data_IF_332052899618
#
_entry.id   IF_332052899618
#
_cell.length_a   1.000
_cell.length_b   1.000
_cell.length_c   1.000
_cell.angle_alpha   90.00
_cell.angle_beta   90.00
_cell.angle_gamma   90.00
#
_symmetry.space_group_name_H-M   'P 1'
#
loop_
_entity.id
_entity.type
_entity.pdbx_description
1 polymer ?
#
# COMPACT_ATOMS: atom_id res chain seq x y z
N UNK A 1 -2.56 15.74 -20.47
CA UNK A 1 -3.28 14.85 -20.84
C UNK A 1 -3.67 14.70 -20.99
N UNK A 2 -3.29 15.17 -21.11
CA UNK A 2 -3.70 14.39 -20.94
C UNK A 2 -4.01 14.10 -21.15
N UNK A 3 -3.88 15.59 -21.84
CA UNK A 3 -4.67 14.63 -22.40
C UNK A 3 -3.97 14.37 -22.30
N UNK A 4 -4.29 14.43 -22.84
CA UNK A 4 -5.02 13.71 -22.92
C UNK A 4 -5.15 14.08 -22.78
N UNK A 5 -5.00 14.33 -23.11
CA UNK A 5 -5.49 13.95 -23.35
C UNK A 5 -5.36 13.82 -24.01
N UNK A 6 -5.47 14.26 -24.33
CA UNK A 6 -5.93 13.50 -24.95
C UNK A 6 -5.64 13.75 -25.43
N UNK A 7 -5.84 13.82 -25.60
CA UNK A 7 -6.49 13.21 -25.65
C UNK A 7 -5.72 12.75 -26.52
N UNK A 8 -6.31 12.99 -27.33
CA UNK A 8 -7.17 12.75 -28.59
C UNK A 8 -7.64 12.61 -28.73
N UNK A 9 -7.87 12.59 -29.17
CA UNK A 9 -8.54 12.53 -30.12
C UNK A 9 -9.59 12.87 -30.09
N UNK A 10 -9.94 12.26 -30.43
CA UNK A 10 -11.32 12.68 -30.90
C UNK A 10 -12.41 11.88 -30.66
N UNK A 11 -12.73 11.57 -31.98
CA UNK A 11 -14.20 11.08 -31.39
C UNK A 11 -14.08 9.40 -30.81
N UNK A 12 -13.17 9.12 -29.84
CA UNK A 12 -13.19 8.53 -28.83
C UNK A 12 -13.72 9.03 -27.07
N UNK A 13 -13.57 9.86 -27.22
CA UNK A 13 -14.44 10.51 -26.20
C UNK A 13 -15.11 9.99 -25.26
N UNK A 14 -15.23 9.08 -24.18
CA UNK A 14 -16.43 8.20 -23.32
C UNK A 14 -16.36 7.39 -23.71
N UNK A 15 -15.85 7.22 -24.91
CA UNK A 15 -16.04 5.69 -25.38
C UNK A 15 -15.54 4.44 -23.99
N UNK A 16 -14.87 4.21 -23.91
CA UNK A 16 -14.15 3.41 -22.56
C UNK A 16 -14.48 3.94 -21.11
N UNK A 17 -14.87 5.09 -21.33
CA UNK A 17 -15.11 5.69 -19.90
C UNK A 17 -16.39 5.68 -19.46
N UNK A 18 -17.17 4.92 -18.55
CA UNK A 18 -18.17 4.38 -18.51
C UNK A 18 -18.62 5.67 -17.18
N UNK A 19 -19.84 5.79 -16.65
CA UNK A 19 -19.56 6.90 -15.65
C UNK A 19 -19.34 6.20 -14.39
N UNK A 20 -19.17 4.65 -14.14
CA UNK A 20 -19.01 3.67 -13.00
C UNK A 20 -17.23 3.91 -13.22
N UNK A 21 -16.61 3.50 -14.22
CA UNK A 21 -15.36 3.37 -14.43
C UNK A 21 -14.60 4.76 -14.00
N UNK A 22 -15.59 6.41 -14.25
CA UNK A 22 -14.55 7.63 -13.83
C UNK A 22 -15.05 7.58 -12.62
N UNK A 23 -15.35 7.11 -12.26
CA UNK A 23 -15.56 7.39 -10.25
C UNK A 23 -15.10 6.52 -9.67
N UNK A 24 -14.55 5.36 -10.23
CA UNK A 24 -13.52 4.52 -9.50
C UNK A 24 -11.98 5.45 -10.10
N UNK A 25 -12.20 5.66 -11.29
CA UNK A 25 -10.36 6.31 -11.27
C UNK A 25 -10.60 7.64 -10.30
N UNK A 26 -11.63 8.24 -9.99
CA UNK A 26 -11.41 9.51 -8.91
C UNK A 26 -11.38 8.78 -7.98
N UNK A 27 -11.87 7.66 -7.50
CA UNK A 27 -11.50 7.34 -5.77
C UNK A 27 -10.27 6.70 -5.88
N UNK A 28 -9.60 6.34 -6.73
CA UNK A 28 -8.27 5.89 -6.56
C UNK A 28 -7.44 6.97 -6.45
N UNK A 29 -7.79 8.15 -7.42
CA UNK A 29 -6.71 9.66 -7.31
C UNK A 29 -6.41 10.17 -5.93
N UNK A 30 -8.25 10.31 -5.44
CA UNK A 30 -8.58 10.79 -3.96
C UNK A 30 -7.97 10.09 -3.13
N UNK A 31 -7.72 8.37 -3.15
CA UNK A 31 -7.16 7.50 -1.93
C UNK A 31 -5.29 7.91 -2.13
N UNK A 32 -4.96 8.02 -2.96
CA UNK A 32 -3.81 8.57 -3.40
C UNK A 32 -3.03 10.08 -3.09
N UNK A 33 -3.78 11.01 -2.98
CA UNK A 33 -4.08 11.96 -2.49
C UNK A 33 -3.73 12.06 -0.85
N UNK A 34 -4.76 11.12 -0.26
CA UNK A 34 -4.99 10.57 1.14
C UNK A 34 -3.64 10.35 1.57
N UNK A 35 -3.21 9.44 1.07
CA UNK A 35 -1.68 9.45 1.26
C UNK A 35 -0.81 10.67 1.81
N UNK A 36 -0.92 11.37 0.60
CA UNK A 36 0.03 12.16 0.97
C UNK A 36 -0.37 13.07 2.47
N UNK A 37 -1.27 13.48 2.55
CA UNK A 37 -2.30 14.07 3.89
C UNK A 37 -1.54 13.25 5.10
N UNK A 38 -2.21 12.03 4.87
CA UNK A 38 -1.87 11.48 6.23
C UNK A 38 -0.64 10.94 6.48
N UNK A 39 0.05 10.39 5.47
CA UNK A 39 1.98 10.08 5.55
C UNK A 39 2.93 11.12 4.60
N UNK A 40 2.54 12.10 4.99
CA UNK A 40 3.89 12.82 4.35
C UNK A 40 5.05 12.85 4.69
N UNK A 41 5.75 12.98 3.17
CA UNK A 41 7.14 12.49 3.13
C UNK A 41 7.64 11.02 3.26
N UNK A 42 6.17 10.00 3.27
CA UNK A 42 6.87 8.55 3.20
C UNK A 42 6.86 8.13 1.32
N UNK A 43 7.86 7.87 1.18
CA UNK A 43 8.12 7.25 -0.37
C UNK A 43 7.71 5.98 -0.32
N UNK A 44 6.68 5.84 -1.55
CA UNK A 44 6.06 4.50 -1.74
C UNK A 44 6.31 3.92 -2.70
N UNK A 45 6.97 2.82 -3.05
CA UNK A 45 6.56 1.88 -4.14
C UNK A 45 5.80 1.23 -3.93
N UNK A 46 5.59 0.57 -5.10
CA UNK A 46 4.04 -0.31 -4.80
C UNK A 46 4.32 -1.67 -3.79
N UNK A 47 5.64 -1.80 -3.64
CA UNK A 47 5.77 -3.03 -2.79
C UNK A 47 5.09 -2.60 -1.48
N UNK A 48 5.55 -1.34 -0.83
CA UNK A 48 5.44 -0.96 -0.14
C UNK A 48 4.23 -0.68 0.53
N UNK A 49 3.31 0.02 -0.59
CA UNK A 49 1.89 0.44 -0.10
C UNK A 49 1.35 -1.23 -0.19
N UNK A 50 1.27 -2.16 -0.92
CA UNK A 50 0.95 -2.93 -1.24
C UNK A 50 1.36 -4.16 0.46
N UNK A 51 2.70 -3.88 1.23
CA UNK A 51 2.96 -4.54 2.09
C UNK A 51 1.85 -3.96 3.43
N UNK A 52 1.82 -2.61 3.53
CA UNK A 52 0.86 -1.68 4.04
C UNK A 52 -0.51 -2.41 4.47
N UNK A 53 -0.87 -2.40 2.81
CA UNK A 53 -2.20 -3.28 2.64
C UNK A 53 -2.43 -4.37 3.29
N UNK A 54 -1.64 -5.16 2.98
CA UNK A 54 -1.92 -6.90 3.10
C UNK A 54 -1.90 -6.66 5.27
N UNK A 55 -0.93 -5.91 5.35
CA UNK A 55 -1.02 -5.98 7.17
C UNK A 55 -2.17 -5.60 7.67
N UNK A 56 -2.68 -4.46 6.88
CA UNK A 56 -3.81 -3.97 7.31
C UNK A 56 -4.92 -5.02 7.61
N UNK A 57 -5.24 -5.92 6.53
CA UNK A 57 -6.27 -6.88 5.73
C UNK A 57 -5.88 -8.04 6.69
N UNK A 58 -4.60 -8.63 7.14
CA UNK A 58 -4.43 -9.44 7.85
C UNK A 58 -4.08 -8.89 9.70
N UNK A 59 -4.55 -7.40 10.22
CA UNK A 59 -4.59 -7.05 11.63
C UNK A 59 -4.94 -8.12 12.39
N UNK A 60 -6.55 -8.26 12.55
CA UNK A 60 -7.61 -8.97 13.22
C UNK A 60 -6.64 -10.41 13.69
N UNK A 61 -5.81 -10.96 12.46
CA UNK A 61 -5.46 -12.51 12.63
C UNK A 61 -3.97 -12.35 13.63
N UNK A 62 -3.70 -11.40 13.66
CA UNK A 62 -2.24 -11.15 14.57
C UNK A 62 -1.12 -10.98 13.70
N UNK A 63 -0.21 -10.80 13.95
CA UNK A 63 1.54 -11.08 13.41
C UNK A 63 1.23 -11.90 12.18
N UNK A 64 1.98 -11.35 10.88
CA UNK A 64 2.06 -12.70 9.96
C UNK A 64 3.55 -12.37 9.48
N UNK A 65 3.83 -13.58 8.77
CA UNK A 65 5.11 -13.79 9.02
C UNK A 65 6.29 -13.12 7.18
N UNK A 66 7.21 -12.21 7.56
CA UNK A 66 7.58 -11.65 6.82
C UNK A 66 6.95 -12.48 5.26
N UNK A 67 7.73 -13.92 5.41
CA UNK A 67 8.22 -14.92 3.81
C UNK A 67 6.80 -14.55 3.30
N UNK A 68 5.84 -14.57 4.20
CA UNK A 68 4.03 -14.50 3.90
C UNK A 68 3.78 -13.70 2.79
N UNK A 69 4.07 -12.31 3.80
CA UNK A 69 3.80 -10.75 3.28
C UNK A 69 5.01 -11.15 1.83
N UNK A 70 5.71 -11.89 1.65
CA UNK A 70 6.88 -11.01 0.06
C UNK A 70 5.65 -12.10 -0.94
N UNK A 71 5.66 -13.32 -0.43
CA UNK A 71 4.72 -14.41 -1.13
C UNK A 71 3.16 -13.66 -1.55
N UNK A 72 2.58 -12.90 -0.74
CA UNK A 72 1.66 -12.19 -1.37
C UNK A 72 1.94 -10.96 -2.02
N UNK A 73 2.95 -9.64 -1.92
CA UNK A 73 2.96 -9.33 -3.02
C UNK A 73 3.86 -9.52 -4.27
N UNK A 74 4.17 -11.07 -4.04
CA UNK A 74 4.87 -11.42 -5.32
C UNK A 74 6.17 -11.19 -5.67
N UNK A 75 6.87 -10.42 -4.46
CA UNK A 75 8.06 -10.14 -4.36
C UNK A 75 9.27 -11.43 -3.44
N UNK A 76 10.20 -10.76 -4.26
CA UNK A 76 11.89 -11.43 -3.39
C UNK A 76 11.66 -11.05 -2.28
N UNK A 77 11.69 -12.30 -1.16
CA UNK A 77 11.87 -12.07 0.43
C UNK A 77 12.92 -10.91 0.71
N UNK A 78 14.06 -10.41 -0.20
CA UNK A 78 15.24 -10.08 -0.07
C UNK A 78 14.52 -8.37 0.20
N UNK A 79 14.25 -8.08 -0.98
CA UNK A 79 13.47 -6.82 -1.65
C UNK A 79 12.23 -6.07 -0.72
N UNK A 80 10.99 -6.93 0.15
CA UNK A 80 10.14 -7.17 0.76
C UNK A 80 10.96 -6.82 2.29
N UNK A 81 11.87 -7.50 2.57
CA UNK A 81 12.40 -6.74 3.79
C UNK A 81 13.03 -5.76 3.79
N UNK A 82 13.72 -5.33 2.76
CA UNK A 82 14.00 -3.59 2.48
C UNK A 82 13.02 -2.67 2.78
N UNK A 83 11.96 -2.84 2.28
CA UNK A 83 10.85 -2.31 2.20
C UNK A 83 10.28 -2.47 4.03
N UNK A 84 10.12 -3.59 3.98
CA UNK A 84 9.89 -3.68 5.82
C UNK A 84 10.77 -2.65 6.53
N UNK A 85 11.85 -2.75 6.18
CA UNK A 85 13.02 -1.94 7.19
C UNK A 85 12.50 -0.54 7.29
N UNK A 86 12.85 0.11 5.83
CA UNK A 86 11.96 1.61 5.36
C UNK A 86 11.00 1.76 6.51
N UNK A 87 9.94 0.85 6.10
CA UNK A 87 8.27 0.89 6.97
C UNK A 87 8.67 1.36 8.38
N UNK A 88 9.71 0.29 9.01
CA UNK A 88 9.45 0.09 10.41
C UNK A 88 10.32 1.54 10.84
N UNK A 89 11.51 2.13 9.90
CA UNK A 89 12.21 3.11 10.01
C UNK A 89 10.93 4.85 10.05
N UNK A 90 9.68 4.07 9.17
CA UNK A 90 8.84 5.53 9.60
C UNK A 90 7.73 5.46 10.91
N UNK A 91 8.17 4.13 10.96
CA UNK A 91 7.03 4.12 12.38
C UNK A 91 5.89 3.48 12.29
N UNK A 92 5.61 2.78 10.89
CA UNK A 92 4.86 2.35 10.26
C UNK A 92 4.52 0.59 10.74
N UNK A 93 5.62 0.20 10.90
CA UNK A 93 5.39 -0.98 10.93
C UNK A 93 6.51 -2.00 12.11
N UNK A 94 5.99 -2.69 12.70
CA UNK A 94 6.62 -3.43 13.73
C UNK A 94 7.14 -4.85 13.50
N UNK A 95 8.38 -5.11 13.46
CA UNK A 95 8.44 -6.07 13.64
C UNK A 95 8.94 -7.36 14.97
N UNK A 96 8.56 -8.73 14.94
CA UNK A 96 8.91 -9.22 15.84
C UNK A 96 9.65 -10.37 15.30
N UNK A 97 10.67 -10.88 16.12
CA UNK A 97 11.51 -12.13 15.58
C UNK A 97 11.52 -13.05 16.19
N UNK A 98 11.27 -14.31 15.34
CA UNK A 98 11.69 -15.67 15.94
C UNK A 98 12.61 -15.90 16.62
N UNK A 99 12.41 -16.36 17.74
CA UNK A 99 13.86 -16.73 18.47
C UNK A 99 14.62 -17.79 17.96
N UNK A 100 14.50 -18.85 17.11
CA UNK A 100 15.10 -19.48 16.67
C UNK A 100 15.25 -19.39 15.01
N UNK A 101 14.48 -18.75 14.21
CA UNK A 101 15.12 -18.03 13.19
C UNK A 101 14.37 -16.88 12.67
N UNK A 102 15.85 -15.80 12.00
CA UNK A 102 15.47 -14.54 12.42
C UNK A 102 14.34 -14.51 10.71
N UNK A 103 14.67 -15.60 9.96
CA UNK A 103 13.50 -15.31 8.66
C UNK A 103 11.99 -15.71 8.67
N UNK A 104 11.82 -16.24 10.15
CA UNK A 104 10.54 -16.22 10.44
C UNK A 104 9.90 -14.79 11.04
N UNK A 105 10.47 -13.48 10.57
CA UNK A 105 10.04 -12.27 11.29
C UNK A 105 8.75 -12.02 11.19
N UNK A 106 7.95 -12.10 11.68
CA UNK A 106 6.57 -11.25 12.49
C UNK A 106 6.52 -10.13 11.52
N UNK A 107 5.47 -9.56 11.12
CA UNK A 107 5.19 -8.61 10.66
C UNK A 107 3.50 -7.84 11.25
N UNK A 108 3.59 -6.58 12.25
CA UNK A 108 2.06 -5.95 12.29
C UNK A 108 2.25 -4.21 11.92
N UNK A 109 1.22 -3.98 11.22
CA UNK A 109 1.47 -2.38 11.98
C UNK A 109 1.45 -1.83 12.99
N UNK A 110 2.25 -0.78 13.20
CA UNK A 110 2.01 0.22 14.53
C UNK A 110 0.78 0.47 14.36
N UNK A 111 0.50 1.55 15.72
CA UNK A 111 -0.96 1.91 16.17
C UNK A 111 -0.73 3.71 14.98
N UNK A 112 0.17 3.89 14.77
CA UNK A 112 0.18 5.03 13.77
C UNK A 112 0.09 4.55 12.34
N UNK A 113 0.84 3.65 12.35
CA UNK A 113 0.33 2.82 10.52
C UNK A 113 -1.24 2.50 10.28
N UNK A 114 -1.72 1.77 11.57
CA UNK A 114 -3.35 1.25 11.52
C UNK A 114 -3.90 2.66 11.59
N UNK A 115 -3.88 3.51 12.24
CA UNK A 115 -4.29 5.34 12.70
C UNK A 115 -4.49 5.75 11.15
N UNK A 116 -3.26 5.96 10.25
CA UNK A 116 -2.97 6.50 8.83
C UNK A 116 -3.65 5.61 8.12
N UNK A 117 -3.89 4.06 7.98
CA UNK A 117 -4.46 3.44 6.93
C UNK A 117 -5.86 3.63 7.14
N UNK A 118 -6.66 3.86 8.01
CA UNK A 118 -7.78 3.71 8.52
C UNK A 118 -8.14 5.23 8.21
N UNK A 119 -7.68 6.46 8.10
CA UNK A 119 -7.90 7.38 7.77
C UNK A 119 -7.94 7.49 6.03
N UNK A 120 -6.58 6.69 5.43
CA UNK A 120 -6.27 7.01 4.36
C UNK A 120 -8.32 6.17 3.39
N UNK A 121 -8.20 5.17 4.10
CA UNK A 121 -9.31 3.87 3.29
C UNK A 121 -10.91 4.32 3.81
N UNK A 122 -10.81 5.02 4.98
CA UNK A 122 -12.17 5.38 5.54
C UNK A 122 -12.44 6.09 4.64
N UNK A 123 -12.08 7.52 3.86
CA UNK A 123 -12.15 8.36 3.06
C UNK A 123 -12.42 8.19 1.48
#
# INVERSE_FOLDING_TARGET
MTVTESNHAPSFFGRAATPELVQRAQERINQRRAREVHLPGVIFGEAAWEILLQLFVHDAYGPIAASKIAELIQTPLTTALRWVAYLEGQNLVESREDPLDARRRRLVLSSKGIECLSKILGD
#
